data_IF_666045970211
#
_entry.id   IF_666045970211
#
_cell.length_a   1.000
_cell.length_b   1.000
_cell.length_c   1.000
_cell.angle_alpha   90.00
_cell.angle_beta   90.00
_cell.angle_gamma   90.00
#
_symmetry.space_group_name_H-M   'P 1'
#
loop_
_entity.id
_entity.type
_entity.pdbx_description
1 polymer ?
#
# COMPACT_ATOMS: atom_id res chain seq x y z
N UNK A 1 18.88 -19.45 -13.23
CA UNK A 1 19.55 -18.24 -13.50
C UNK A 1 18.87 -17.38 -14.44
N UNK A 2 17.82 -16.22 -14.46
CA UNK A 2 17.28 -15.57 -14.99
C UNK A 2 18.86 -14.65 -15.24
N UNK A 3 19.10 -14.41 -16.41
CA UNK A 3 20.02 -13.66 -17.30
C UNK A 3 19.13 -12.29 -17.37
N UNK A 4 19.17 -11.20 -16.27
CA UNK A 4 18.69 -9.57 -16.56
C UNK A 4 19.14 -9.46 -17.85
N UNK A 5 18.70 -9.30 -18.99
CA UNK A 5 19.61 -8.28 -20.33
C UNK A 5 19.09 -7.05 -19.79
N UNK A 6 19.82 -5.94 -20.26
CA UNK A 6 19.75 -4.33 -19.76
C UNK A 6 18.91 -4.37 -21.17
N UNK A 7 18.17 -3.34 -20.38
CA UNK A 7 17.01 -2.34 -21.51
C UNK A 7 17.73 -2.27 -22.64
N UNK A 8 17.38 -2.47 -23.97
CA UNK A 8 18.24 -2.19 -25.62
C UNK A 8 17.52 -1.06 -25.96
N UNK A 9 18.06 0.36 -26.43
CA UNK A 9 17.51 1.20 -26.75
C UNK A 9 16.33 0.68 -27.84
N UNK A 10 15.45 1.57 -27.65
CA UNK A 10 14.11 1.55 -29.11
C UNK A 10 14.55 1.77 -30.22
N UNK A 11 14.56 1.05 -30.87
CA UNK A 11 15.02 1.28 -32.84
C UNK A 11 13.70 2.37 -32.80
N UNK A 12 14.23 3.69 -32.95
CA UNK A 12 12.77 4.95 -33.39
C UNK A 12 13.12 5.06 -34.75
N UNK A 13 13.89 4.39 -35.55
CA UNK A 13 13.95 4.86 -37.06
C UNK A 13 13.03 3.98 -37.48
N UNK A 14 13.18 2.85 -36.95
CA UNK A 14 11.89 1.37 -37.50
C UNK A 14 10.53 1.69 -37.26
N UNK A 15 10.00 1.74 -38.73
CA UNK A 15 8.34 2.30 -38.67
C UNK A 15 7.72 1.04 -37.96
N UNK A 16 7.83 -0.41 -37.95
CA UNK A 16 7.24 -1.02 -37.40
C UNK A 16 6.83 -0.78 -35.55
N UNK A 17 8.16 -0.13 -35.22
CA UNK A 17 8.23 -0.08 -33.78
C UNK A 17 7.55 1.28 -33.27
N UNK A 18 7.54 2.25 -34.34
CA UNK A 18 6.79 3.75 -34.19
C UNK A 18 5.56 3.34 -34.34
N UNK A 19 4.91 2.67 -35.31
CA UNK A 19 3.59 2.40 -35.74
C UNK A 19 2.86 1.35 -34.07
N UNK A 20 3.75 0.62 -33.86
CA UNK A 20 3.39 -0.33 -32.47
C UNK A 20 3.20 1.02 -31.56
N UNK A 21 4.06 1.66 -31.33
CA UNK A 21 3.71 2.72 -30.34
C UNK A 21 3.24 3.55 -30.35
N UNK A 22 2.61 4.17 -31.62
CA UNK A 22 1.33 5.01 -31.78
C UNK A 22 0.40 4.46 -31.57
N UNK A 23 -0.15 2.86 -32.00
CA UNK A 23 -1.38 1.85 -32.12
C UNK A 23 -1.53 1.83 -30.40
N UNK A 24 -0.67 1.43 -29.57
CA UNK A 24 -0.77 1.54 -27.77
C UNK A 24 -1.07 2.77 -27.75
N UNK A 25 -0.49 4.05 -27.90
CA UNK A 25 -0.69 5.44 -27.27
C UNK A 25 -2.12 6.25 -27.77
N UNK A 26 -2.75 5.20 -29.00
CA UNK A 26 -3.94 5.97 -29.08
C UNK A 26 -4.98 4.71 -28.36
N UNK A 27 -4.48 3.56 -28.16
CA UNK A 27 -6.04 2.94 -27.06
C UNK A 27 -5.08 3.08 -25.77
N UNK A 28 -4.25 3.87 -25.24
CA UNK A 28 -4.36 4.60 -24.16
C UNK A 28 -5.08 5.99 -23.57
N UNK A 29 -5.14 6.48 -24.89
CA UNK A 29 -5.84 7.64 -25.13
C UNK A 29 -7.56 7.71 -25.07
N UNK A 30 -7.46 6.48 -25.76
CA UNK A 30 -9.67 6.23 -25.91
C UNK A 30 -9.52 5.67 -24.25
N UNK A 31 -8.94 4.79 -23.88
CA UNK A 31 -9.10 4.64 -22.23
C UNK A 31 -9.37 5.92 -21.80
N UNK A 32 -10.97 5.79 -21.17
CA UNK A 32 -11.32 7.44 -20.23
C UNK A 32 -10.14 7.35 -18.94
N UNK A 33 -9.42 8.32 -19.30
CA UNK A 33 -8.80 8.65 -17.80
C UNK A 33 -9.40 7.98 -16.36
N UNK A 34 -8.92 7.30 -15.89
CA UNK A 34 -9.06 6.26 -14.73
C UNK A 34 -9.65 7.43 -13.72
N UNK A 35 -10.82 7.83 -13.76
CA UNK A 35 -11.45 8.67 -12.47
C UNK A 35 -10.32 8.02 -11.85
N UNK A 36 -10.13 8.94 -10.73
CA UNK A 36 -9.45 8.29 -9.49
C UNK A 36 -10.13 8.37 -8.48
N UNK A 37 -10.78 7.11 -8.51
CA UNK A 37 -12.26 6.63 -7.42
C UNK A 37 -12.90 5.19 -8.08
N UNK A 38 -12.08 4.25 -7.71
CA UNK A 38 -12.82 3.34 -8.09
C UNK A 38 -12.19 2.43 -6.30
N UNK A 39 -11.87 3.02 -4.98
CA UNK A 39 -11.21 2.96 -3.65
C UNK A 39 -12.29 1.12 -3.82
N UNK A 40 -11.17 0.40 -4.01
CA UNK A 40 -11.64 -1.02 -3.42
C UNK A 40 -11.97 -0.95 -2.43
N UNK A 41 -13.43 -2.14 -2.38
CA UNK A 41 -14.25 -2.68 -1.28
C UNK A 41 -13.83 -2.90 0.21
N UNK A 42 -12.41 -2.37 0.85
CA UNK A 42 -11.70 -2.67 1.78
C UNK A 42 -12.03 -1.03 2.51
N UNK A 43 -13.17 -0.78 3.34
CA UNK A 43 -13.22 0.38 4.08
C UNK A 43 -12.31 0.30 4.64
N UNK A 44 -11.62 1.92 4.29
CA UNK A 44 -10.51 2.79 4.74
C UNK A 44 -10.68 2.48 6.46
N UNK A 45 -9.76 1.89 6.92
CA UNK A 45 -9.43 1.36 8.49
C UNK A 45 -9.65 3.24 8.70
N UNK A 46 -10.73 3.17 9.92
CA UNK A 46 -10.27 4.92 10.91
C UNK A 46 -9.07 4.30 11.38
N UNK A 47 -7.92 5.19 10.71
CA UNK A 47 -6.28 5.25 11.68
C UNK A 47 -6.16 5.59 12.67
N UNK A 48 -6.53 4.63 13.70
CA UNK A 48 -6.46 4.50 15.19
C UNK A 48 -4.83 5.12 15.21
N UNK A 49 -4.07 5.46 15.06
CA UNK A 49 -2.88 5.83 15.74
C UNK A 49 -2.67 6.56 17.06
N UNK A 50 -2.34 5.75 17.71
CA UNK A 50 -1.86 6.13 19.28
C UNK A 50 -0.44 6.60 18.98
N UNK A 51 -0.18 7.57 18.94
CA UNK A 51 1.31 8.35 19.12
C UNK A 51 2.15 7.77 20.39
N UNK A 52 2.74 7.23 20.50
CA UNK A 52 3.82 6.85 21.67
C UNK A 52 5.18 7.14 21.46
N UNK A 53 6.35 7.10 22.54
CA UNK A 53 7.54 6.74 22.50
C UNK A 53 8.40 5.49 22.16
N UNK A 54 7.73 4.17 22.77
CA UNK A 54 8.06 3.01 22.72
C UNK A 54 7.48 2.08 22.85
N UNK A 55 7.04 0.82 22.14
CA UNK A 55 6.02 -0.04 22.54
C UNK A 55 7.16 -1.35 23.34
N UNK A 56 6.57 -1.05 24.61
CA UNK A 56 7.43 -2.10 26.02
C UNK A 56 6.90 -3.49 25.81
N UNK A 57 5.69 -4.18 25.49
CA UNK A 57 5.18 -5.09 25.62
C UNK A 57 3.84 -5.26 24.80
N UNK A 58 3.95 -6.49 24.16
CA UNK A 58 2.27 -6.99 23.71
C UNK A 58 1.85 -8.33 24.16
N UNK A 59 0.71 -8.87 24.53
CA UNK A 59 0.31 -9.73 24.88
C UNK A 59 -0.69 -10.04 24.02
N UNK A 60 -0.77 -11.54 23.33
CA UNK A 60 -1.72 -11.46 22.76
C UNK A 60 -2.72 -12.92 23.15
N UNK A 61 -4.11 -12.52 23.12
CA UNK A 61 -4.87 -13.77 24.36
C UNK A 61 -6.24 -14.04 23.38
N UNK A 62 -6.11 -15.14 22.76
CA UNK A 62 -7.28 -15.11 21.75
C UNK A 62 -7.97 -13.74 20.79
N UNK A 63 -8.92 -13.61 21.97
CA UNK A 63 -10.00 -12.59 21.11
C UNK A 63 -9.56 -10.96 21.75
N UNK A 64 -8.31 -10.99 22.87
CA UNK A 64 -7.50 -9.56 23.42
C UNK A 64 -6.38 -9.46 22.91
N UNK A 65 -5.83 -8.28 22.54
CA UNK A 65 -4.78 -7.86 22.34
C UNK A 65 -4.13 -6.83 23.24
N UNK A 66 -3.36 -6.91 23.97
CA UNK A 66 -2.72 -5.65 25.50
C UNK A 66 -1.38 -5.55 24.87
N UNK A 67 -1.12 -3.93 24.79
CA UNK A 67 0.12 -3.25 23.89
C UNK A 67 0.29 -2.69 25.33
N UNK A 68 1.39 -2.39 25.57
CA UNK A 68 1.96 -1.63 26.97
C UNK A 68 2.50 -0.64 26.03
N UNK A 69 2.55 0.68 26.10
CA UNK A 69 3.72 1.74 25.30
C UNK A 69 3.83 2.75 26.40
N UNK A 70 5.07 3.73 26.10
CA UNK A 70 5.54 4.49 27.55
C UNK A 70 5.07 5.75 26.17
N UNK A 71 4.53 7.18 26.47
CA UNK A 71 4.26 8.17 26.00
C UNK A 71 5.69 8.66 26.12
N UNK A 72 5.71 9.86 24.83
CA UNK A 72 6.57 10.71 25.49
C UNK A 72 7.15 11.61 26.13
N UNK A 73 6.18 11.72 27.32
CA UNK A 73 5.70 12.46 28.15
C UNK A 73 6.63 11.57 29.66
N UNK A 74 7.21 10.13 29.18
CA UNK A 74 7.53 9.27 30.21
C UNK A 74 6.34 8.05 30.72
N UNK A 75 5.22 8.75 30.66
CA UNK A 75 4.04 8.07 31.23
C UNK A 75 3.44 6.93 30.59
N UNK A 76 3.69 5.77 31.35
CA UNK A 76 3.14 4.19 31.02
C UNK A 76 1.69 4.50 30.66
N UNK A 77 1.42 3.55 29.53
CA UNK A 77 0.10 3.63 28.92
C UNK A 77 -0.37 1.98 28.68
N UNK A 78 -1.67 2.05 28.19
CA UNK A 78 -1.90 0.20 28.40
C UNK A 78 -3.35 0.17 27.54
N UNK A 79 -3.06 -0.17 26.15
CA UNK A 79 -4.34 -0.13 24.95
C UNK A 79 -4.58 -1.58 25.16
N UNK A 80 -5.92 -1.49 24.75
CA UNK A 80 -6.65 -3.17 24.83
C UNK A 80 -7.46 -3.19 23.52
N UNK A 81 -7.24 -3.75 22.67
CA UNK A 81 -8.15 -4.42 21.70
C UNK A 81 -8.61 -5.60 21.90
N UNK A 82 -10.00 -5.53 21.73
CA UNK A 82 -11.10 -7.10 22.07
C UNK A 82 -11.66 -6.87 20.63
N UNK A 83 -11.66 -8.22 20.07
CA UNK A 83 -12.66 -8.85 18.97
C UNK A 83 -14.14 -9.06 19.94
N UNK A 84 -14.95 -7.98 18.96
CA UNK A 84 -16.45 -8.08 19.41
C UNK A 84 -16.41 -9.65 18.56
N UNK A 85 -17.68 -10.56 19.49
CA UNK A 85 -18.28 -11.67 18.47
C UNK A 85 -19.34 -11.21 17.14
N UNK A 86 -19.23 -10.00 16.83
CA UNK A 86 -20.76 -9.88 15.67
C UNK A 86 -20.32 -10.46 14.46
#
# INVERSE_FOLDING_TARGET
>A
MATWEEPRELDTDNEAVVSLYDGIKKILEKQPKPRAKQSSGIPREGRHILRCGRILKVDIERKLVIITVMKTDGELHQLRIEANQD
#
